data_IF_042970115863
#
_entry.id   IF_042970115863
#
_cell.length_a   1.000
_cell.length_b   1.000
_cell.length_c   1.000
_cell.angle_alpha   90.00
_cell.angle_beta   90.00
_cell.angle_gamma   90.00
#
_symmetry.space_group_name_H-M   'P 1'
#
loop_
_entity.id
_entity.type
_entity.pdbx_description
1 polymer ?
#
# COMPACT_ATOMS: atom_id res chain seq x y z
N UNK A 1 -13.61 5.67 13.06
CA UNK A 1 -13.97 6.48 12.67
C UNK A 1 -15.19 7.59 13.03
N UNK A 2 -15.62 6.62 14.49
CA UNK A 2 -16.22 6.93 15.42
C UNK A 2 -15.61 8.77 15.87
N UNK A 3 -14.71 8.28 15.49
CA UNK A 3 -14.02 9.98 15.98
C UNK A 3 -15.01 11.45 15.41
N UNK A 4 -15.12 10.92 14.10
CA UNK A 4 -15.07 12.46 13.45
C UNK A 4 -16.93 12.64 14.07
N UNK A 5 -17.11 14.02 14.22
CA UNK A 5 -18.13 14.49 14.76
C UNK A 5 -19.05 14.88 12.99
N UNK A 6 -20.70 14.66 13.13
CA UNK A 6 -21.22 15.43 11.89
C UNK A 6 -20.72 16.08 11.55
N UNK A 7 -20.47 17.45 12.13
CA UNK A 7 -19.96 18.35 11.18
C UNK A 7 -18.92 18.31 11.05
N UNK A 8 -18.15 17.94 11.24
CA UNK A 8 -16.34 17.62 10.80
C UNK A 8 -16.93 16.58 10.00
N UNK A 9 -17.73 15.42 9.49
CA UNK A 9 -17.66 14.85 8.14
C UNK A 9 -18.25 15.97 7.40
N UNK A 10 -19.36 16.58 7.22
CA UNK A 10 -19.71 17.94 6.12
C UNK A 10 -18.81 18.56 5.62
N UNK A 11 -18.04 19.35 7.02
CA UNK A 11 -16.73 19.76 6.34
C UNK A 11 -15.76 19.34 6.04
N UNK A 12 -15.50 18.41 5.59
CA UNK A 12 -14.47 16.91 4.58
C UNK A 12 -14.59 16.59 3.45
N UNK A 13 -16.51 16.59 3.80
CA UNK A 13 -16.96 16.12 2.39
C UNK A 13 -16.82 18.06 1.51
N UNK A 14 -17.00 18.91 2.28
CA UNK A 14 -17.09 20.45 1.20
C UNK A 14 -15.39 20.88 1.32
N UNK A 15 -14.39 20.53 2.00
CA UNK A 15 -13.15 20.91 1.95
C UNK A 15 -13.07 19.73 0.46
N UNK A 16 -13.09 18.68 0.87
CA UNK A 16 -13.08 17.72 -0.58
C UNK A 16 -13.17 18.49 -2.11
N UNK A 17 -14.52 18.35 -1.75
CA UNK A 17 -15.05 19.02 -2.96
C UNK A 17 -14.18 20.25 -3.91
N UNK A 18 -13.86 20.94 -2.96
CA UNK A 18 -12.87 22.66 -3.10
C UNK A 18 -11.67 22.03 -3.51
N UNK A 19 -11.10 20.80 -2.64
CA UNK A 19 -9.59 20.00 -3.24
C UNK A 19 -9.44 19.48 -4.37
N UNK A 20 -10.76 17.87 -4.58
CA UNK A 20 -10.35 17.34 -5.82
C UNK A 20 -10.13 17.93 -6.97
N UNK A 21 -10.15 18.77 -7.84
CA UNK A 21 -10.08 19.72 -9.03
C UNK A 21 -8.52 19.85 -8.98
N UNK A 22 -7.72 19.97 -8.04
CA UNK A 22 -6.39 20.12 -7.60
C UNK A 22 -5.22 18.78 -7.34
N UNK A 23 -6.59 17.49 -6.58
CA UNK A 23 -5.87 16.59 -6.08
C UNK A 23 -4.70 16.04 -6.72
N UNK A 24 -4.85 15.80 -8.27
CA UNK A 24 -4.00 15.26 -8.95
C UNK A 24 -2.81 15.76 -8.71
N UNK A 25 -2.80 17.19 -8.54
CA UNK A 25 -1.30 18.16 -8.77
C UNK A 25 -0.64 18.07 -7.38
N UNK A 26 -1.59 17.60 -6.25
CA UNK A 26 -1.16 17.31 -4.55
C UNK A 26 -0.75 16.08 -4.41
N UNK A 27 -1.25 14.97 -4.65
CA UNK A 27 -0.73 13.91 -4.45
C UNK A 27 0.53 13.63 -5.71
N UNK A 28 0.48 14.19 -6.68
CA UNK A 28 1.94 14.27 -7.25
C UNK A 28 3.22 14.46 -6.60
N UNK A 29 2.61 15.98 -6.18
CA UNK A 29 3.56 16.44 -5.23
C UNK A 29 4.15 15.36 -3.99
N UNK A 30 2.98 15.03 -3.48
CA UNK A 30 3.48 13.90 -2.33
C UNK A 30 3.74 12.88 -2.54
N UNK A 31 3.88 12.23 -3.91
CA UNK A 31 4.42 11.18 -4.46
C UNK A 31 5.81 11.36 -4.91
N UNK A 32 5.99 12.35 -4.97
CA UNK A 32 7.45 13.54 -5.52
C UNK A 32 8.17 13.09 -4.31
N UNK A 33 7.58 13.71 -3.08
CA UNK A 33 8.16 13.96 -1.86
C UNK A 33 8.74 12.66 -1.54
N UNK A 34 7.72 11.67 -1.49
CA UNK A 34 8.15 10.21 -0.82
C UNK A 34 9.07 9.82 -1.69
N UNK A 35 9.22 9.84 -2.92
CA UNK A 35 10.32 9.35 -3.66
C UNK A 35 11.57 10.11 -3.17
N UNK A 36 11.92 11.23 -2.50
CA UNK A 36 12.57 11.53 -2.59
C UNK A 36 13.05 11.89 -0.89
N UNK A 37 12.26 11.43 -0.35
CA UNK A 37 12.73 11.25 1.25
C UNK A 37 12.82 9.23 1.49
N UNK A 38 12.64 8.53 0.39
CA UNK A 38 12.47 6.99 0.68
C UNK A 38 12.98 6.94 -1.16
N UNK A 39 14.06 6.46 -1.70
CA UNK A 39 14.75 5.69 -2.60
C UNK A 39 14.40 4.68 -2.77
N UNK A 40 13.30 3.71 -2.12
CA UNK A 40 12.86 2.66 -2.05
C UNK A 40 11.87 3.49 -2.98
N UNK A 41 11.05 3.85 -2.92
CA UNK A 41 9.90 4.42 -3.70
C UNK A 41 10.09 4.41 -4.87
N UNK A 42 10.66 5.22 -4.98
CA UNK A 42 11.12 5.37 -6.66
C UNK A 42 11.58 4.06 -6.88
N UNK A 43 12.55 3.25 -6.80
CA UNK A 43 13.35 2.29 -7.40
C UNK A 43 11.73 1.23 -7.23
N UNK A 44 10.66 1.49 -6.99
CA UNK A 44 9.65 1.03 -7.20
C UNK A 44 8.79 1.14 -8.35
N UNK A 45 8.38 1.98 -8.25
CA UNK A 45 7.68 2.89 -9.42
C UNK A 45 8.46 2.85 -11.20
N UNK A 46 10.20 3.15 -10.63
CA UNK A 46 10.79 2.49 -11.86
C UNK A 46 10.51 0.90 -12.15
N UNK A 47 10.57 0.11 -11.66
CA UNK A 47 10.31 -1.50 -11.39
C UNK A 47 9.24 -1.54 -12.50
N UNK A 48 7.88 -1.14 -11.62
CA UNK A 48 7.17 -1.27 -12.56
C UNK A 48 6.69 -0.50 -13.90
N UNK A 49 7.59 1.00 -14.03
CA UNK A 49 7.44 1.17 -15.21
C UNK A 49 8.12 0.76 -16.59
N UNK A 50 9.49 -0.30 -15.94
CA UNK A 50 10.34 -0.88 -16.87
C UNK A 50 9.26 -2.38 -17.06
N UNK A 51 8.50 -3.28 -16.06
CA UNK A 51 7.31 -3.74 -16.62
C UNK A 51 6.62 -3.67 -17.38
N UNK A 52 5.92 -2.29 -17.36
CA UNK A 52 4.83 -1.83 -18.19
C UNK A 52 5.51 -1.94 -19.03
N UNK A 53 6.50 -1.17 -19.57
CA UNK A 53 7.24 -1.38 -21.08
C UNK A 53 6.94 -2.34 -21.58
N UNK A 54 7.52 -3.69 -20.93
CA UNK A 54 7.55 -4.90 -21.55
C UNK A 54 6.22 -5.50 -21.73
N UNK A 55 4.85 -5.28 -21.02
CA UNK A 55 4.21 -5.94 -20.69
C UNK A 55 3.03 -5.15 -22.06
N UNK A 56 2.15 -6.36 -22.73
CA UNK A 56 1.15 -5.51 -23.70
C UNK A 56 -0.41 -5.55 -23.04
N UNK A 57 -0.16 -5.96 -22.06
CA UNK A 57 -1.51 -5.94 -21.15
C UNK A 57 -1.70 -4.45 -20.48
N UNK A 58 -2.87 -3.43 -20.85
CA UNK A 58 -2.32 -1.82 -20.83
C UNK A 58 -3.25 -2.19 -19.25
N UNK A 59 -3.91 -3.66 -18.55
CA UNK A 59 -4.86 -3.51 -17.75
C UNK A 59 -3.72 -3.45 -16.22
N UNK A 60 -2.48 -3.57 -16.59
CA UNK A 60 -2.07 -3.95 -15.16
C UNK A 60 -1.30 -2.59 -14.74
N UNK A 61 -1.34 -1.24 -15.66
CA UNK A 61 -0.33 -0.26 -15.62
C UNK A 61 0.27 0.02 -14.18
N UNK A 62 1.02 -0.11 -13.60
CA UNK A 62 1.44 0.64 -11.97
C UNK A 62 2.07 1.92 -12.33
N UNK A 63 1.91 2.88 -12.76
CA UNK A 63 2.94 4.15 -13.41
C UNK A 63 2.34 5.20 -12.04
N UNK A 64 2.99 6.06 -11.66
CA UNK A 64 2.71 7.26 -10.56
C UNK A 64 1.41 8.09 -11.10
N UNK A 65 1.27 8.25 -12.49
CA UNK A 65 0.13 9.04 -13.00
C UNK A 65 -1.23 7.90 -12.65
N UNK A 66 -0.88 6.66 -12.71
CA UNK A 66 -2.10 5.62 -12.74
C UNK A 66 -2.45 5.57 -11.43
N UNK A 67 -1.15 5.72 -10.46
CA UNK A 67 -1.14 5.51 -8.87
C UNK A 67 -2.28 7.58 -7.94
N UNK A 68 -2.00 8.40 -8.61
CA UNK A 68 -2.49 9.57 -8.79
C UNK A 68 -3.87 9.42 -8.51
N UNK A 69 -4.41 9.05 -9.94
CA UNK A 69 -5.97 8.28 -10.06
C UNK A 69 -6.72 7.75 -9.53
N UNK A 70 -5.78 6.25 -8.85
CA UNK A 70 -6.61 5.36 -8.10
C UNK A 70 -6.65 6.06 -6.39
N UNK A 71 -5.41 7.21 -5.94
CA UNK A 71 -5.32 7.84 -4.88
C UNK A 71 -6.91 8.57 -4.90
N UNK A 72 -7.12 9.72 -5.60
CA UNK A 72 -8.35 10.91 -6.03
C UNK A 72 -9.52 9.26 -5.89
N UNK A 73 -9.38 8.50 -6.81
CA UNK A 73 -10.81 8.23 -6.62
C UNK A 73 -10.81 7.26 -5.50
N UNK A 74 -10.08 6.55 -4.56
CA UNK A 74 -9.89 6.10 -3.55
C UNK A 74 -10.53 7.10 -2.11
N UNK A 75 -10.11 8.32 -2.50
CA UNK A 75 -10.50 9.82 -1.17
C UNK A 75 -12.08 9.68 -1.91
N UNK A 76 -12.40 9.75 -3.23
CA UNK A 76 -14.08 9.70 -4.08
C UNK A 76 -14.76 8.70 -3.13
N UNK A 77 -14.38 7.65 -3.40
CA UNK A 77 -15.15 6.51 -2.85
C UNK A 77 -15.20 6.15 -1.07
N UNK A 78 -13.79 6.50 -0.94
CA UNK A 78 -14.31 6.70 0.81
C UNK A 78 -15.02 7.79 1.80
N UNK A 79 -14.92 8.97 1.00
CA UNK A 79 -15.52 10.13 1.46
C UNK A 79 -17.14 10.00 1.15
N UNK A 80 -17.21 8.96 0.72
CA UNK A 80 -18.87 8.54 -0.19
C UNK A 80 -19.49 7.43 1.05
N UNK A 81 -18.73 6.98 1.73
CA UNK A 81 -19.05 6.01 2.66
C UNK A 81 -18.93 6.33 4.12
N UNK A 82 -18.22 7.61 4.82
CA UNK A 82 -17.93 8.11 5.71
C UNK A 82 -19.56 8.23 6.90
N UNK A 83 -20.00 7.31 6.86
CA UNK A 83 -21.16 7.36 8.03
C UNK A 83 -21.20 5.63 8.49
N UNK A 84 -20.24 4.92 7.01
CA UNK A 84 -20.05 3.34 7.58
C UNK A 84 -18.66 3.26 7.91
N UNK A 85 -18.44 3.04 9.15
CA UNK A 85 -16.84 2.89 9.84
C UNK A 85 -16.60 2.20 9.82
N UNK A 86 -17.26 0.73 9.79
CA UNK A 86 -16.72 -0.59 9.16
C UNK A 86 -16.15 -0.44 7.72
N UNK A 87 -16.93 -0.19 6.97
CA UNK A 87 -16.57 -0.11 5.33
C UNK A 87 -15.39 1.17 5.37
N UNK A 88 -15.37 2.33 6.11
CA UNK A 88 -14.10 2.79 5.81
C UNK A 88 -12.85 2.51 6.34
N UNK A 89 -12.86 1.23 7.46
CA UNK A 89 -11.62 0.64 7.88
C UNK A 89 -11.26 -0.33 6.93
N UNK A 90 -12.56 -1.01 6.60
CA UNK A 90 -11.95 -2.10 5.56
C UNK A 90 -11.33 -1.52 4.42
N UNK A 91 -11.76 -0.85 3.45
CA UNK A 91 -11.56 -0.03 2.67
C UNK A 91 -9.80 0.21 2.74
N UNK A 92 -9.74 0.90 4.20
CA UNK A 92 -8.16 1.31 3.81
C UNK A 92 -7.49 0.22 4.33
N UNK A 93 -7.65 -0.86 5.10
CA UNK A 93 -7.05 -1.52 5.01
C UNK A 93 -6.39 -2.58 3.90
N UNK A 94 -7.61 -2.72 2.70
CA UNK A 94 -7.15 -3.70 1.57
C UNK A 94 -6.57 -2.76 0.99
N UNK A 95 -6.08 -1.61 0.93
CA UNK A 95 -5.36 -0.61 0.06
C UNK A 95 -3.90 -1.12 0.88
N UNK A 96 -3.85 -1.53 2.16
CA UNK A 96 -2.03 -1.44 2.80
C UNK A 96 -2.02 -3.11 2.12
N UNK A 97 -2.93 -3.89 2.86
CA UNK A 97 -2.56 -5.11 2.36
C UNK A 97 -2.31 -5.51 0.72
N UNK A 98 -2.98 -5.24 -0.03
CA UNK A 98 -2.45 -5.25 -1.70
C UNK A 98 -0.88 -4.46 -1.93
N UNK A 99 -0.55 -3.80 -0.98
CA UNK A 99 0.95 -3.09 -0.56
C UNK A 99 1.56 -4.47 -0.17
N UNK A 100 1.37 -5.31 0.34
CA UNK A 100 2.33 -6.13 0.93
C UNK A 100 3.05 -7.22 0.27
N UNK A 101 2.51 -7.78 -0.89
CA UNK A 101 3.75 -7.93 -1.99
C UNK A 101 5.12 -7.47 -1.80
N UNK A 102 4.62 -5.97 -1.93
CA UNK A 102 6.25 -5.07 -2.42
C UNK A 102 7.40 -5.49 -1.04
N UNK A 103 6.70 -6.14 0.35
CA UNK A 103 7.32 -6.07 1.44
C UNK A 103 8.40 -7.30 1.08
N UNK A 104 8.27 -8.29 0.08
CA UNK A 104 9.33 -9.47 -0.30
C UNK A 104 10.15 -8.86 -1.36
N UNK A 105 9.51 -7.88 -2.24
CA UNK A 105 10.50 -7.61 -3.73
C UNK A 105 11.41 -6.56 -3.91
N UNK A 106 10.56 -5.13 -3.02
CA UNK A 106 10.89 -4.70 -2.79
C UNK A 106 11.52 -3.72 -1.80
N UNK A 107 11.35 -4.71 -0.50
CA UNK A 107 11.55 -4.04 0.61
C UNK A 107 10.89 -3.14 1.09
N UNK A 108 9.83 -2.83 0.84
CA UNK A 108 8.84 -2.39 1.38
C UNK A 108 8.34 -1.98 2.37
N UNK A 109 8.29 -1.19 3.63
CA UNK A 109 8.32 -1.18 4.48
C UNK A 109 7.55 -0.67 5.29
N UNK A 110 7.12 -0.94 6.57
CA UNK A 110 5.84 0.34 7.47
C UNK A 110 6.15 2.14 7.70
N UNK A 111 7.41 2.02 7.63
CA UNK A 111 8.23 3.27 7.76
C UNK A 111 7.83 4.19 6.48
N UNK A 112 7.47 3.62 4.97
CA UNK A 112 7.25 4.06 3.82
C UNK A 112 5.92 5.32 4.09
N UNK A 113 4.80 3.74 4.87
CA UNK A 113 3.33 4.56 5.23
C UNK A 113 3.61 5.98 6.02
N UNK A 114 4.37 6.03 7.05
CA UNK A 114 4.73 6.41 8.33
C UNK A 114 4.74 8.18 7.54
N UNK A 115 6.27 7.82 6.20
CA UNK A 115 6.43 9.53 5.71
C UNK A 115 5.12 9.63 4.53
N UNK A 116 4.85 8.92 4.04
CA UNK A 116 3.24 9.46 3.37
C UNK A 116 2.33 10.12 4.33
N UNK A 117 1.87 9.49 5.22
CA UNK A 117 1.68 9.93 6.21
C UNK A 117 1.67 11.58 6.67
N UNK A 118 3.37 11.83 6.94
CA UNK A 118 3.47 12.93 7.42
C UNK A 118 3.80 14.39 5.99
N UNK A 119 3.94 13.60 4.72
CA UNK A 119 3.94 14.72 4.20
C UNK A 119 2.67 14.89 3.28
N UNK A 120 1.41 13.41 3.60
CA UNK A 120 0.24 13.91 3.28
C UNK A 120 -0.22 14.97 4.31
N UNK A 121 -0.32 14.82 5.43
CA UNK A 121 -0.67 15.87 6.49
C UNK A 121 -0.03 17.12 6.41
N UNK A 122 1.09 17.48 6.24
CA UNK A 122 1.50 18.75 5.72
C UNK A 122 0.85 19.13 4.58
N UNK A 123 1.02 18.87 3.20
CA UNK A 123 0.42 19.36 2.06
C UNK A 123 -1.37 18.97 2.07
N UNK A 124 -1.78 18.40 2.69
CA UNK A 124 -3.29 18.58 2.73
C UNK A 124 -4.11 19.65 3.51
N UNK A 125 -3.21 19.57 4.90
CA UNK A 125 -3.55 20.73 5.70
C UNK A 125 -3.18 21.86 5.76
N UNK A 126 -2.09 22.52 4.59
CA UNK A 126 -1.79 23.48 4.45
C UNK A 126 -2.37 23.76 3.16
N UNK A 127 -3.58 23.22 2.49
CA UNK A 127 -4.30 23.52 1.19
C UNK A 127 -5.50 24.62 1.87
N UNK A 128 -5.35 25.68 0.99
CA UNK A 128 -6.73 26.59 1.14
C UNK A 128 -8.07 26.10 2.07
N UNK A 129 -8.24 25.15 0.64
CA UNK A 129 -10.07 24.74 0.81
C UNK A 129 -9.99 23.95 2.07
N UNK A 130 -8.66 23.46 2.71
CA UNK A 130 -8.77 22.64 4.31
C UNK A 130 -9.18 23.32 5.46
N UNK A 131 -8.47 25.08 5.29
CA UNK A 131 -7.43 25.73 5.63
C UNK A 131 -9.00 26.83 6.39
N UNK A 132 -9.92 26.76 5.30
CA UNK A 132 -10.86 27.48 5.35
C UNK A 132 -11.76 27.75 6.73
N UNK A 133 -11.97 26.51 7.31
CA UNK A 133 -12.41 26.41 8.86
C UNK A 133 -11.39 25.58 9.56
N UNK A 134 -11.61 25.54 10.95
CA UNK A 134 -10.66 25.09 11.78
C UNK A 134 -11.44 23.36 11.93
N UNK A 135 -12.37 23.53 11.92
CA UNK A 135 -13.10 22.10 11.75
C UNK A 135 -13.16 21.25 10.55
N UNK A 136 -13.10 21.73 9.31
CA UNK A 136 -11.92 21.02 7.96
C UNK A 136 -11.01 20.55 8.74
N UNK A 137 -10.35 21.85 8.55
CA UNK A 137 -8.37 21.07 9.50
C UNK A 137 -8.30 19.94 10.11
N UNK A 138 -9.48 19.97 11.29
CA UNK A 138 -9.50 19.36 12.33
C UNK A 138 -9.82 17.61 11.87
N UNK A 139 -10.62 17.80 10.70
CA UNK A 139 -11.54 16.49 10.20
C UNK A 139 -10.08 16.01 9.18
N UNK A 140 -9.64 16.69 8.82
CA UNK A 140 -8.49 16.29 7.80
C UNK A 140 -7.29 15.32 8.22
N UNK A 141 -7.20 15.90 9.70
CA UNK A 141 -5.29 15.47 10.25
C UNK A 141 -6.68 14.28 11.29
N UNK A 142 -7.19 14.06 11.42
CA UNK A 142 -8.15 12.80 12.31
C UNK A 142 -8.37 11.42 11.04
N UNK A 143 -8.91 12.01 9.53
CA UNK A 143 -9.26 11.21 9.00
C UNK A 143 -7.58 10.55 8.31
N UNK A 144 -6.71 11.12 7.70
CA UNK A 144 -5.58 10.99 7.57
C UNK A 144 -4.26 10.36 8.45
N UNK A 145 -4.46 10.45 9.51
CA UNK A 145 -3.59 9.61 10.92
C UNK A 145 -4.91 8.44 11.13
N UNK A 146 -5.78 8.41 10.74
CA UNK A 146 -6.58 7.08 10.60
C UNK A 146 -6.07 5.91 9.72
N UNK A 147 -6.72 6.95 8.30
CA UNK A 147 -5.92 6.44 7.11
C UNK A 147 -4.78 5.61 7.47
N UNK A 148 -3.87 6.34 7.57
CA UNK A 148 -2.31 5.94 7.41
C UNK A 148 -2.20 4.71 8.47
N UNK A 149 -2.82 5.01 10.10
CA UNK A 149 -3.10 3.59 10.70
C UNK A 149 -3.57 2.18 10.12
N UNK A 150 -4.88 2.23 9.39
CA UNK A 150 -5.75 1.31 9.05
C UNK A 150 -4.69 0.77 7.55
N UNK A 151 -3.95 1.50 6.78
CA UNK A 151 -2.97 1.07 6.15
C UNK A 151 -2.24 0.23 6.56
N UNK A 152 -1.09 1.15 7.48
CA UNK A 152 -0.04 -0.33 8.09
C UNK A 152 -0.82 -1.24 8.68
N UNK A 153 -1.75 -1.50 9.18
CA UNK A 153 -2.50 -2.72 9.65
C UNK A 153 -2.96 -3.38 8.77
N UNK A 154 -2.92 -2.90 7.52
CA UNK A 154 -3.18 -4.19 6.70
C UNK A 154 -2.46 -4.69 6.22
N UNK A 155 -1.29 -3.38 6.10
CA UNK A 155 -0.04 -3.97 5.20
C UNK A 155 1.02 -5.03 6.28
N UNK A 156 1.17 -4.90 7.33
CA UNK A 156 1.79 -5.28 8.41
C UNK A 156 0.87 -7.00 8.50
N UNK A 157 -0.16 -7.28 8.66
CA UNK A 157 -0.76 -8.39 8.54
C UNK A 157 -0.73 -9.02 7.54
N UNK A 158 -0.62 -8.76 6.40
CA UNK A 158 -0.92 -9.78 5.38
C UNK A 158 1.01 -9.89 4.99
N UNK A 159 2.20 -9.00 4.86
CA UNK A 159 3.30 -8.97 4.98
C UNK A 159 3.80 -10.32 6.21
N UNK A 160 3.29 -10.24 7.33
CA UNK A 160 2.93 -11.30 8.18
C UNK A 160 2.86 -12.90 7.66
N UNK A 161 1.75 -12.86 7.41
CA UNK A 161 1.05 -14.14 6.80
C UNK A 161 2.66 -14.84 5.40
N UNK A 162 2.58 -13.94 4.60
CA UNK A 162 3.71 -13.70 3.35
C UNK A 162 4.95 -14.96 4.21
N UNK A 163 5.39 -13.93 5.00
CA UNK A 163 6.44 -14.35 5.51
C UNK A 163 6.65 -15.61 6.12
N UNK A 164 5.09 -16.02 6.95
CA UNK A 164 5.30 -17.62 7.45
C UNK A 164 5.25 -18.42 6.41
N UNK A 165 3.89 -18.05 5.17
CA UNK A 165 3.94 -18.87 3.83
C UNK A 165 5.25 -19.08 3.46
N UNK A 166 5.80 -17.94 3.31
CA UNK A 166 7.56 -19.04 2.53
C UNK A 166 8.35 -19.48 3.30
N UNK A 167 8.27 -19.39 4.84
CA UNK A 167 9.12 -20.63 5.96
C UNK A 167 8.44 -21.74 5.35
N UNK A 168 7.07 -21.90 5.33
CA UNK A 168 6.50 -23.34 5.15
C UNK A 168 7.11 -23.80 4.01
N UNK A 169 6.79 -23.44 3.17
CA UNK A 169 7.05 -23.65 2.15
C UNK A 169 8.61 -24.43 1.64
N UNK A 170 9.07 -23.07 1.81
CA UNK A 170 10.49 -23.28 2.23
C UNK A 170 10.92 -24.58 2.80
N UNK A 171 10.25 -25.23 4.16
CA UNK A 171 10.27 -26.62 4.90
C UNK A 171 9.85 -27.37 4.32
N UNK A 172 8.85 -27.53 3.29
CA UNK A 172 8.43 -28.69 2.31
C UNK A 172 8.98 -28.74 1.36
N UNK A 173 9.83 -28.21 0.89
CA UNK A 173 10.54 -27.95 -0.43
C UNK A 173 12.18 -28.89 0.19
N UNK A 174 12.58 -28.46 1.44
CA UNK A 174 13.76 -29.50 1.70
C UNK A 174 13.33 -30.08 1.93
N UNK A 175 12.16 -30.70 2.25
CA UNK A 175 12.13 -32.05 2.92
C UNK A 175 12.05 -32.76 1.50
N UNK A 176 11.07 -32.38 0.63
CA UNK A 176 10.97 -33.05 -0.62
C UNK A 176 12.26 -33.23 -1.69
N UNK A 177 13.14 -32.20 -1.51
CA UNK A 177 14.85 -32.27 -2.00
C UNK A 177 15.41 -33.24 -1.27
N UNK A 178 15.40 -33.42 -0.02
CA UNK A 178 15.93 -34.18 1.13
C UNK A 178 15.91 -35.98 0.32
N UNK A 179 14.53 -36.01 0.55
CA UNK A 179 13.49 -37.34 0.05
C UNK A 179 14.28 -37.93 -1.60
N UNK A 180 14.31 -37.26 -1.89
CA UNK A 180 14.79 -37.25 -3.67
C UNK A 180 16.60 -37.51 -3.74
N UNK A 181 17.19 -36.60 -3.12
CA UNK A 181 18.43 -36.93 -2.92
C UNK A 181 18.71 -38.26 -2.40
N UNK A 182 18.05 -38.79 -1.31
CA UNK A 182 18.16 -40.09 -0.44
C UNK A 182 17.72 -41.19 -1.67
N UNK A 183 16.69 -41.16 -2.48
CA UNK A 183 16.00 -42.42 -3.27
C UNK A 183 17.36 -42.09 -4.62
N UNK A 184 17.80 -40.97 -4.85
CA UNK A 184 18.92 -40.81 -6.15
C UNK A 184 20.22 -41.48 -5.20
N UNK A 185 20.46 -41.89 -4.07
CA UNK A 185 21.69 -42.47 -3.55
C UNK A 185 21.80 -44.23 -3.57
N UNK A 186 19.84 -44.42 -3.03
CA UNK A 186 19.60 -45.78 -2.86
C UNK A 186 19.53 -46.11 -4.42
N UNK A 187 19.03 -45.56 -5.00
CA UNK A 187 19.28 -46.38 -6.43
C UNK A 187 20.88 -46.53 -6.89
N UNK A 188 21.56 -45.14 -6.68
CA UNK A 188 23.23 -45.55 -7.05
C UNK A 188 23.63 -46.46 -6.58
N UNK A 189 23.64 -46.97 -4.99
CA UNK A 189 24.32 -48.32 -4.25
C UNK A 189 23.25 -49.72 -4.77
N UNK A 190 22.00 -49.81 -5.88
CA UNK A 190 21.82 -50.60 -6.31
C UNK A 190 22.47 -51.32 -7.96
N UNK A 191 22.83 -49.54 -8.71
CA UNK A 191 23.22 -49.92 -9.83
C UNK A 191 25.12 -50.18 -9.92
N UNK A 192 25.67 -50.23 -8.78
CA UNK A 192 27.66 -50.35 -9.16
C UNK A 192 27.48 -51.88 -8.31
N UNK A 193 27.67 -52.97 -9.50
CA UNK A 193 28.22 -54.08 -9.26
C UNK A 193 29.61 -54.05 -8.11
N UNK A 194 29.43 -54.35 -6.73
CA UNK A 194 30.93 -54.74 -6.28
C UNK A 194 31.52 -55.78 -7.28
N UNK A 195 32.96 -55.35 -7.38
CA UNK A 195 33.97 -56.13 -7.78
C UNK A 195 34.61 -57.00 -6.57
#
# INVERSE_FOLDING_TARGET
>A
MSALSFSQKQALTLSWRLLRPQAPATFRKILLELEMASPKVKQIFYKAALVDAFNKDEEHVATMDVHIKLIVKFFDDLLSVLDDEAECVERMKRIGSAHAILARSCAFSSDIWEQLGEISLERICTHESVQKTREAGRAWRILLACLIDELRTGFDGEARMHRKSSSAEHLSGDEDINTKLRQLRMDYDHTVPYK
#
